data_IF_214631484997
#
_entry.id   IF_214631484997
#
_cell.length_a   1.000
_cell.length_b   1.000
_cell.length_c   1.000
_cell.angle_alpha   90.00
_cell.angle_beta   90.00
_cell.angle_gamma   90.00
#
_symmetry.space_group_name_H-M   'P 1'
#
loop_
_entity.id
_entity.type
_entity.pdbx_description
1 polymer ?
#
# COMPACT_ATOMS: atom_id res chain seq x y z
N UNK A 1 27.04 44.99 3.33
CA UNK A 1 26.12 43.96 3.66
C UNK A 1 24.94 44.84 3.64
N UNK A 2 23.73 44.53 2.45
CA UNK A 2 22.36 45.58 2.58
C UNK A 2 21.46 44.20 3.17
N UNK A 3 20.72 44.54 4.02
CA UNK A 3 19.78 43.85 4.92
C UNK A 3 18.58 43.93 3.93
N UNK A 4 17.63 42.90 3.70
CA UNK A 4 16.91 42.62 2.40
C UNK A 4 15.89 43.10 3.46
N UNK A 5 14.86 44.30 2.97
CA UNK A 5 13.64 44.32 3.97
C UNK A 5 11.99 43.07 4.01
N UNK A 6 12.08 42.80 2.91
CA UNK A 6 11.60 42.03 2.65
C UNK A 6 11.56 40.08 2.50
N UNK A 7 12.77 39.65 3.69
CA UNK A 7 12.99 39.01 3.84
C UNK A 7 10.91 37.47 4.25
N UNK A 8 11.10 37.01 3.17
CA UNK A 8 9.27 36.22 3.49
C UNK A 8 9.79 35.46 4.68
N UNK A 9 9.42 35.65 6.38
CA UNK A 9 9.18 35.33 7.19
C UNK A 9 9.32 33.05 6.81
N UNK A 10 10.24 32.65 7.29
CA UNK A 10 9.70 31.06 7.24
C UNK A 10 8.44 30.49 8.00
N UNK A 11 7.69 30.02 7.21
CA UNK A 11 6.23 29.55 7.91
C UNK A 11 6.54 28.52 9.16
N UNK A 12 6.64 29.67 10.37
CA UNK A 12 6.64 28.87 11.68
C UNK A 12 5.73 27.10 11.41
N UNK A 13 6.14 26.25 11.30
CA UNK A 13 5.56 24.87 11.21
C UNK A 13 4.98 24.84 13.02
N UNK A 14 3.65 25.32 12.52
CA UNK A 14 2.70 25.31 13.98
C UNK A 14 2.54 23.93 14.39
N UNK A 15 3.39 23.84 15.60
CA UNK A 15 3.12 21.97 16.15
C UNK A 15 1.98 22.39 16.53
N UNK A 16 0.69 22.86 15.64
CA UNK A 16 -0.86 21.67 16.29
C UNK A 16 -0.48 20.37 16.71
N UNK A 17 -1.20 19.89 17.69
CA UNK A 17 -1.83 18.40 17.32
C UNK A 17 -2.36 18.29 15.98
N UNK A 18 -2.40 18.51 14.88
CA UNK A 18 -2.77 17.95 14.06
C UNK A 18 -2.75 16.56 13.88
N UNK A 19 -3.54 15.69 14.04
CA UNK A 19 -3.85 14.67 14.07
C UNK A 19 -3.24 13.76 12.73
N UNK A 20 -2.48 13.85 12.73
CA UNK A 20 -1.75 13.27 11.51
C UNK A 20 -1.35 12.27 11.83
N UNK A 21 -2.44 11.19 11.24
CA UNK A 21 -2.04 9.45 11.43
C UNK A 21 -0.44 9.61 10.87
N UNK A 22 -0.25 9.02 12.25
CA UNK A 22 1.05 8.54 12.38
C UNK A 22 1.17 7.40 11.29
N UNK A 23 1.87 6.96 9.90
CA UNK A 23 1.42 6.44 9.40
C UNK A 23 3.33 5.49 9.72
N UNK A 24 3.62 4.16 10.33
CA UNK A 24 4.54 3.65 10.04
C UNK A 24 5.14 2.61 8.97
N UNK A 25 5.64 3.00 8.65
CA UNK A 25 6.40 2.24 6.90
C UNK A 25 7.47 1.53 7.38
N UNK A 26 7.81 0.00 7.35
CA UNK A 26 8.74 -0.43 7.11
C UNK A 26 8.92 -1.23 5.51
N UNK A 27 9.53 -1.65 5.40
CA UNK A 27 10.29 -2.18 3.86
C UNK A 27 10.86 -3.46 4.38
N UNK A 28 10.94 -4.60 3.23
CA UNK A 28 11.67 -5.76 3.41
C UNK A 28 11.93 -5.65 1.46
N UNK A 29 12.93 -6.74 1.35
CA UNK A 29 13.73 -7.26 0.09
C UNK A 29 11.72 -7.81 -0.68
N UNK A 30 10.97 -8.11 -0.12
CA UNK A 30 9.90 -8.96 -1.11
C UNK A 30 8.32 -8.37 -0.87
N UNK A 31 8.32 -7.34 0.32
CA UNK A 31 7.10 -6.57 0.92
C UNK A 31 7.52 -5.39 1.36
N UNK A 32 6.57 -4.33 1.47
CA UNK A 32 6.45 -2.91 1.92
C UNK A 32 5.11 -3.49 3.02
N UNK A 33 5.78 -3.03 4.24
CA UNK A 33 4.58 -2.89 5.18
C UNK A 33 4.08 -1.53 5.64
N UNK A 34 2.64 -1.30 6.25
CA UNK A 34 2.71 0.18 6.57
C UNK A 34 0.97 -0.04 7.69
N UNK A 35 1.14 0.42 8.47
CA UNK A 35 0.24 0.63 10.16
C UNK A 35 -0.19 1.98 10.79
N UNK A 36 -0.91 1.99 10.95
CA UNK A 36 -1.74 3.19 11.58
C UNK A 36 -1.54 3.57 13.28
N UNK A 37 -1.29 4.36 13.76
CA UNK A 37 -1.26 4.28 15.14
C UNK A 37 -2.45 4.41 15.46
N UNK A 38 -3.49 4.02 15.17
CA UNK A 38 -4.84 3.47 15.27
C UNK A 38 -5.02 1.98 14.97
N UNK A 39 -4.51 1.38 14.79
CA UNK A 39 -3.91 -0.39 14.68
C UNK A 39 -4.16 -1.19 13.62
N UNK A 40 -4.61 -0.23 12.52
CA UNK A 40 -5.28 -0.67 11.39
C UNK A 40 -3.66 -1.03 10.42
N UNK A 41 -3.59 -2.17 9.28
CA UNK A 41 -2.39 -2.20 9.12
C UNK A 41 -2.76 -2.66 7.79
N UNK A 42 -1.80 -2.97 6.55
CA UNK A 42 -1.63 -3.57 5.32
C UNK A 42 -0.09 -3.97 5.05
N UNK A 43 -0.52 -5.39 4.10
CA UNK A 43 0.84 -5.90 3.46
C UNK A 43 0.50 -5.54 2.53
N UNK A 44 1.90 -5.23 1.81
CA UNK A 44 1.92 -5.01 0.06
C UNK A 44 2.63 -5.93 -0.09
N UNK A 45 2.88 -7.30 -1.07
CA UNK A 45 4.18 -7.64 -2.29
C UNK A 45 5.07 -6.46 -2.99
N UNK A 46 6.03 -6.43 -3.45
CA UNK A 46 6.77 -5.55 -4.14
C UNK A 46 5.80 -6.33 -5.61
N UNK A 47 6.23 -7.78 -5.74
CA UNK A 47 5.39 -8.52 -6.75
C UNK A 47 3.99 -8.09 -7.15
N UNK A 48 3.94 -7.37 -8.61
CA UNK A 48 2.44 -7.00 -8.53
C UNK A 48 1.68 -6.04 -7.81
N UNK A 49 2.44 -5.53 -6.90
CA UNK A 49 2.19 -4.20 -5.92
C UNK A 49 0.67 -4.76 -5.30
N UNK A 50 0.49 -6.39 -5.05
CA UNK A 50 -0.81 -6.93 -4.72
C UNK A 50 -1.00 -6.75 -3.05
N UNK A 51 -1.90 -6.02 -2.50
CA UNK A 51 -2.48 -6.18 -1.38
C UNK A 51 -2.44 -7.41 -0.57
N UNK A 52 -2.02 -8.18 0.37
CA UNK A 52 -2.06 -9.66 0.85
C UNK A 52 -2.58 -9.72 2.35
N UNK A 53 -2.57 -8.36 2.76
CA UNK A 53 -2.68 -8.44 4.56
C UNK A 53 -3.28 -6.98 4.30
N UNK A 54 -5.04 -6.93 5.16
CA UNK A 54 -5.14 -5.34 5.14
C UNK A 54 -5.95 -6.23 6.72
N UNK A 55 -5.67 -5.09 7.88
CA UNK A 55 -6.25 -5.54 9.01
C UNK A 55 -6.85 -4.07 9.71
N UNK A 56 -8.16 -4.55 10.39
CA UNK A 56 -8.96 -3.52 11.12
C UNK A 56 -8.18 -2.80 12.24
N UNK A 57 -8.73 -2.17 13.08
CA UNK A 57 -7.72 -2.00 14.28
C UNK A 57 -7.88 -3.36 15.36
N UNK A 58 -9.10 -3.86 15.29
CA UNK A 58 -9.13 -5.02 16.29
C UNK A 58 -7.97 -5.97 15.84
N UNK A 59 -7.21 -5.56 14.71
CA UNK A 59 -6.61 -7.11 14.35
C UNK A 59 -6.89 -8.00 13.35
N UNK A 60 -8.29 -7.76 13.04
CA UNK A 60 -9.31 -8.59 12.22
C UNK A 60 -9.00 -8.71 10.75
N UNK A 61 -7.95 -9.80 10.20
CA UNK A 61 -8.03 -9.49 8.40
C UNK A 61 -9.26 -9.35 7.48
N UNK A 62 -9.71 -8.35 6.72
CA UNK A 62 -10.34 -8.10 6.27
C UNK A 62 -10.24 -8.72 4.72
N UNK A 63 -8.72 -9.31 4.18
CA UNK A 63 -8.81 -9.82 3.13
C UNK A 63 -8.92 -11.32 2.78
N UNK A 64 -9.46 -11.45 2.11
CA UNK A 64 -9.72 -13.35 2.15
C UNK A 64 -8.07 -13.34 1.09
N UNK A 65 -6.98 -14.48 1.53
CA UNK A 65 -5.97 -14.94 1.07
C UNK A 65 -5.89 -16.66 0.90
N UNK A 66 -5.43 -17.13 -0.03
CA UNK A 66 -5.58 -18.31 -0.06
C UNK A 66 -4.51 -18.85 0.97
N UNK A 67 -4.67 -20.28 1.77
CA UNK A 67 -3.19 -20.39 2.23
C UNK A 67 -2.14 -21.42 1.23
N UNK A 68 -2.67 -21.05 0.32
CA UNK A 68 -1.77 -22.11 -0.82
C UNK A 68 -1.47 -20.83 -1.81
N UNK A 69 -1.33 -19.73 -1.36
CA UNK A 69 -1.04 -18.84 -2.69
C UNK A 69 0.66 -18.29 -2.92
N UNK A 70 1.02 -18.41 -3.43
CA UNK A 70 2.47 -18.72 -3.91
C UNK A 70 3.02 -16.83 -3.91
N UNK A 71 3.55 -16.47 -3.01
CA UNK A 71 3.92 -15.17 -2.67
C UNK A 71 5.36 -14.41 -3.10
N UNK A 72 5.98 -15.70 -3.70
CA UNK A 72 7.69 -16.09 -4.33
C UNK A 72 7.63 -15.21 -5.85
N UNK A 73 6.31 -14.58 -5.82
CA UNK A 73 6.86 -13.60 -7.51
C UNK A 73 6.92 -14.56 -8.32
N UNK A 74 6.71 -15.63 -8.40
CA UNK A 74 6.29 -16.90 -9.31
C UNK A 74 5.48 -16.74 -10.33
N UNK A 75 4.06 -16.55 -10.00
CA UNK A 75 3.12 -16.53 -10.08
C UNK A 75 1.79 -15.19 -9.36
N UNK A 76 0.26 -15.16 -10.11
CA UNK A 76 -0.16 -14.11 -9.56
C UNK A 76 -0.53 -14.91 -8.52
N UNK A 77 -0.85 -13.92 -7.43
CA UNK A 77 -1.21 -14.34 -5.96
C UNK A 77 -2.74 -14.50 -5.98
N UNK A 78 -3.32 -15.76 -5.74
CA UNK A 78 -4.58 -15.99 -5.05
C UNK A 78 -4.99 -15.54 -4.11
N UNK A 79 -6.13 -14.78 -4.09
CA UNK A 79 -7.01 -13.79 -3.46
C UNK A 79 -5.72 -12.03 -2.94
N UNK A 80 -6.29 -11.59 -1.88
CA UNK A 80 -5.61 -9.94 -1.78
C UNK A 80 -6.27 -9.45 -2.43
N UNK A 81 -5.80 -8.33 -3.55
CA UNK A 81 -5.73 -6.85 -4.35
C UNK A 81 -4.91 -7.07 -5.31
N UNK A 82 -5.39 -8.42 -6.69
CA UNK A 82 -4.48 -8.28 -7.43
C UNK A 82 -4.49 -7.31 -8.27
N UNK A 83 -3.98 -6.43 -9.31
CA UNK A 83 -3.62 -5.47 -10.31
C UNK A 83 -4.15 -6.22 -11.44
N UNK A 84 -5.14 -5.79 -12.46
CA UNK A 84 -5.64 -6.26 -13.34
C UNK A 84 -5.26 -5.06 -14.48
N UNK A 85 -4.21 -4.89 -14.91
CA UNK A 85 -4.03 -4.11 -16.18
C UNK A 85 -2.86 -4.25 -17.52
N UNK A 86 -3.05 -3.87 -18.54
CA UNK A 86 -4.13 -3.33 -18.93
C UNK A 86 -5.10 -3.64 -19.80
N UNK A 87 -4.83 -4.83 -19.95
CA UNK A 87 -6.08 -5.66 -20.10
C UNK A 87 -6.53 -6.79 -18.86
N UNK A 88 -7.87 -6.70 -18.93
CA UNK A 88 -9.02 -7.76 -18.09
C UNK A 88 -9.25 -8.70 -19.06
N UNK A 89 -9.27 -9.97 -18.55
CA UNK A 89 -9.00 -10.71 -19.41
C UNK A 89 -10.12 -10.94 -21.17
N UNK A 90 -10.05 -10.96 -21.83
CA UNK A 90 -11.69 -10.82 -23.04
C UNK A 90 -11.09 -13.00 -23.39
N UNK A 91 -12.66 -12.77 -23.75
CA UNK A 91 -13.32 -14.66 -23.61
C UNK A 91 -12.75 -14.86 -24.22
N UNK A 92 -11.80 -16.52 -23.96
CA UNK A 92 -11.04 -17.46 -25.23
C UNK A 92 -12.23 -18.03 -25.75
N UNK A 93 -13.15 -17.53 -26.37
CA UNK A 93 -14.19 -18.19 -27.84
C UNK A 93 -14.69 -17.51 -28.64
N UNK A 94 -13.13 -17.80 -29.31
CA UNK A 94 -12.76 -18.07 -30.96
C UNK A 94 -11.39 -18.49 -31.11
N UNK A 95 -11.77 -19.78 -31.31
CA UNK A 95 -10.79 -20.85 -31.94
C UNK A 95 -11.59 -22.00 -31.48
N UNK A 96 -13.08 -22.46 -31.90
CA UNK A 96 -13.59 -23.54 -32.79
C UNK A 96 -13.36 -23.33 -34.08
N UNK A 97 -12.37 -23.85 -34.90
CA UNK A 97 -12.48 -24.42 -36.21
C UNK A 97 -12.28 -25.90 -36.07
#
# INVERSE_FOLDING_TARGET
MVDRPKKPSCLTTTTSPITQELVSVSHSNSRVSATLATGESIDILLFGATIISWRDKNGQELLWLSESANLNGQKAVRGGLPLVFPVCSSRLSEVYN
#
